data_IF_531498764334
#
_entry.id   IF_531498764334
#
_cell.length_a   1.000
_cell.length_b   1.000
_cell.length_c   1.000
_cell.angle_alpha   90.00
_cell.angle_beta   90.00
_cell.angle_gamma   90.00
#
_symmetry.space_group_name_H-M   'P 1'
#
loop_
_entity.id
_entity.type
_entity.pdbx_description
1 polymer ?
#
# COMPACT_ATOMS: atom_id res chain seq x y z
N UNK A 1 -16.17 -1.15 17.74
CA UNK A 1 -15.34 -0.44 16.65
C UNK A 1 -15.12 -1.04 15.95
N UNK A 2 -15.50 -0.91 14.84
CA UNK A 2 -15.23 -1.01 13.23
C UNK A 2 -13.81 -0.87 12.55
N UNK A 3 -13.11 -2.17 12.52
CA UNK A 3 -11.76 -1.87 11.57
C UNK A 3 -11.81 -1.22 10.40
N UNK A 4 -11.06 -0.31 9.46
CA UNK A 4 -10.95 0.05 8.65
C UNK A 4 -10.87 -1.54 7.77
N UNK A 5 -11.36 -1.87 6.62
CA UNK A 5 -11.42 -2.88 5.78
C UNK A 5 -9.98 -3.07 4.72
N UNK A 6 -9.37 -1.71 4.68
CA UNK A 6 -8.22 -1.25 4.22
C UNK A 6 -6.94 -1.58 4.59
N UNK A 7 -7.12 -1.41 6.06
CA UNK A 7 -5.68 -0.77 7.07
C UNK A 7 -4.72 -1.73 6.03
N UNK A 8 -4.86 -2.79 5.77
CA UNK A 8 -3.55 -4.05 5.52
C UNK A 8 -3.44 -3.52 4.44
N UNK A 9 -3.49 -2.62 3.07
CA UNK A 9 -3.54 -2.55 1.63
C UNK A 9 -2.87 -2.08 1.75
N UNK A 10 -1.99 -0.82 2.28
CA UNK A 10 -1.25 0.17 2.10
C UNK A 10 0.63 -0.18 1.53
N UNK A 11 0.96 -1.13 2.21
CA UNK A 11 2.39 -2.52 1.47
C UNK A 11 1.91 -2.94 0.84
N UNK A 12 0.81 -3.85 0.18
CA UNK A 12 0.44 -4.45 -1.18
C UNK A 12 0.42 -3.67 -2.13
N UNK A 13 0.01 -2.30 -2.16
CA UNK A 13 -0.53 -0.83 -3.07
C UNK A 13 0.96 -0.44 -3.32
N UNK A 14 2.03 -0.35 -2.00
CA UNK A 14 3.06 0.56 -2.95
C UNK A 14 3.55 -0.73 -3.52
N UNK A 15 3.88 -2.14 -2.86
CA UNK A 15 5.02 -2.81 -3.78
C UNK A 15 4.28 -3.57 -5.39
N UNK A 16 2.95 -3.09 -5.69
CA UNK A 16 1.92 -2.97 -6.76
C UNK A 16 1.18 -4.32 -6.99
N UNK A 17 1.25 -5.24 -5.66
CA UNK A 17 0.63 -6.23 -5.08
C UNK A 17 -0.72 -6.68 -5.43
N UNK A 18 -1.45 -5.91 -5.28
CA UNK A 18 -2.55 -5.37 -5.33
C UNK A 18 -3.31 -6.25 -6.89
N UNK A 19 -4.43 -6.72 -6.64
CA UNK A 19 -5.50 -6.95 -8.17
C UNK A 19 -6.01 -5.81 -8.54
N UNK A 20 -6.45 -5.86 -9.74
CA UNK A 20 -6.63 -4.27 -10.33
C UNK A 20 -7.74 -3.96 -10.06
N UNK A 21 -8.54 -4.44 -8.99
CA UNK A 21 -9.94 -4.17 -8.40
C UNK A 21 -9.62 -4.00 -7.03
N UNK A 22 -9.00 -4.27 -6.24
CA UNK A 22 -8.59 -4.13 -5.19
C UNK A 22 -7.89 -2.51 -4.92
N UNK A 23 -6.60 -2.45 -5.92
CA UNK A 23 -6.52 -1.45 -6.41
C UNK A 23 -6.73 -0.26 -6.64
N UNK A 24 -7.64 -0.58 -7.37
CA UNK A 24 -9.02 0.64 -7.57
C UNK A 24 -9.83 1.31 -6.29
N UNK A 25 -10.16 0.01 -5.58
CA UNK A 25 -10.80 0.22 -4.15
C UNK A 25 -9.92 1.19 -3.55
N UNK A 26 -9.31 0.38 -3.34
CA UNK A 26 -8.32 1.34 -1.94
C UNK A 26 -7.92 2.94 -3.00
N UNK A 27 -7.53 2.94 -3.47
CA UNK A 27 -7.53 4.19 -4.43
C UNK A 27 -8.67 4.70 -4.57
N UNK A 28 -10.00 5.00 -4.39
CA UNK A 28 -10.76 5.42 -3.71
C UNK A 28 -10.90 6.15 -2.57
N UNK A 29 -10.76 4.77 -1.55
CA UNK A 29 -10.43 5.12 -0.10
C UNK A 29 -9.50 5.89 0.20
N UNK A 30 -8.54 6.00 -0.44
CA UNK A 30 -7.59 6.68 -0.02
C UNK A 30 -7.54 8.46 -0.25
N UNK A 31 -8.58 8.71 -1.00
CA UNK A 31 -9.36 10.02 -1.49
C UNK A 31 -9.77 10.39 -0.18
N UNK A 32 -10.46 9.49 1.08
CA UNK A 32 -11.33 9.97 1.72
C UNK A 32 -10.62 9.68 3.64
N UNK A 33 -9.52 8.74 3.68
CA UNK A 33 -8.96 8.39 4.63
C UNK A 33 -7.68 8.91 4.86
N UNK A 34 -7.55 9.43 5.55
CA UNK A 34 -5.62 10.80 5.96
C UNK A 34 -4.96 9.67 6.67
N UNK A 35 -5.38 8.92 6.74
CA UNK A 35 -4.63 7.68 7.75
C UNK A 35 -3.67 6.53 6.64
N UNK A 36 -4.74 6.02 5.75
CA UNK A 36 -4.32 4.86 5.11
C UNK A 36 -2.93 6.21 4.35
N UNK A 37 -3.46 7.16 3.68
CA UNK A 37 -2.87 8.00 2.99
C UNK A 37 -1.68 8.08 3.64
N UNK A 38 -1.26 8.65 4.83
CA UNK A 38 -0.12 8.72 5.43
C UNK A 38 0.91 7.76 5.33
N UNK A 39 0.01 6.25 5.80
CA UNK A 39 0.86 5.05 6.03
C UNK A 39 1.53 4.60 4.41
N UNK A 40 0.90 5.08 3.59
CA UNK A 40 1.28 4.56 1.87
C UNK A 40 2.12 5.79 1.68
N UNK A 41 2.41 7.07 2.37
CA UNK A 41 3.37 7.69 2.56
C UNK A 41 4.58 7.37 2.87
N UNK A 42 4.90 6.41 4.44
CA UNK A 42 5.89 5.72 5.20
C UNK A 42 6.52 5.24 4.10
N UNK A 43 5.58 3.81 3.79
CA UNK A 43 6.12 3.12 2.95
C UNK A 43 6.49 3.28 1.67
N UNK A 44 6.19 4.46 1.01
CA UNK A 44 6.96 4.84 -0.58
C UNK A 44 8.26 4.54 -0.76
N UNK A 45 9.32 5.10 0.03
CA UNK A 45 10.58 4.64 0.11
C UNK A 45 10.77 3.38 -0.35
N UNK A 46 10.21 2.11 0.29
CA UNK A 46 10.47 1.07 0.71
C UNK A 46 10.93 0.57 -1.02
N UNK A 47 10.01 0.08 -2.24
CA UNK A 47 10.25 -0.48 -3.27
C UNK A 47 11.90 0.12 -3.66
N UNK A 48 12.04 1.10 -3.87
CA UNK A 48 12.99 1.69 -4.49
C UNK A 48 14.58 1.08 -3.04
N UNK A 49 14.48 0.84 -2.31
CA UNK A 49 15.20 0.75 -1.11
C UNK A 49 15.47 -1.17 -1.68
N UNK A 50 14.34 -1.79 -1.34
CA UNK A 50 14.01 -3.24 -2.16
C UNK A 50 14.93 -3.43 -3.03
N UNK A 51 14.64 -2.81 -4.61
CA UNK A 51 15.39 -2.77 -5.78
C UNK A 51 17.19 -2.94 -5.50
N UNK A 52 17.53 -2.89 -4.70
CA UNK A 52 18.85 -2.62 -3.89
C UNK A 52 19.66 -4.08 -3.75
N UNK A 53 18.72 -4.78 -2.96
CA UNK A 53 19.03 -6.07 -2.37
C UNK A 53 18.81 -7.35 -3.41
N UNK A 54 19.83 -7.97 -4.12
CA UNK A 54 19.34 -9.36 -4.34
C UNK A 54 18.52 -10.01 -4.10
N UNK A 55 17.40 -11.02 -4.72
CA UNK A 55 16.51 -11.85 -4.08
C UNK A 55 17.82 -13.06 -4.01
N UNK A 56 17.49 -13.72 -2.99
CA UNK A 56 18.36 -14.85 -2.44
C UNK A 56 17.89 -16.07 -3.55
N UNK A 57 18.69 -16.71 -4.17
CA UNK A 57 18.65 -17.68 -4.86
C UNK A 57 18.07 -19.21 -4.44
#
# INVERSE_FOLDING_TARGET
MSEDPFATFDAAYVLGALSPEDRQRFEEHLRTCDRCAASVRELAGLPGLLARVDTPA
#
